data_IF_726302867223
#
_entry.id   IF_726302867223
#
_cell.length_a   1.000
_cell.length_b   1.000
_cell.length_c   1.000
_cell.angle_alpha   90.00
_cell.angle_beta   90.00
_cell.angle_gamma   90.00
#
_symmetry.space_group_name_H-M   'P 1'
#
loop_
_entity.id
_entity.type
_entity.pdbx_description
1 polymer ?
#
# COMPACT_ATOMS: atom_id res chain seq x y z
N UNK A 1 -20.12 47.22 8.41
CA UNK A 1 -19.02 46.04 9.38
C UNK A 1 -19.92 44.87 9.70
N UNK A 2 -20.72 44.22 8.50
CA UNK A 2 -21.59 42.96 8.60
C UNK A 2 -21.21 42.05 7.58
N UNK A 3 -20.74 42.29 6.69
CA UNK A 3 -20.02 41.66 5.21
C UNK A 3 -18.32 41.06 5.73
N UNK A 4 -17.81 41.38 6.19
CA UNK A 4 -16.25 40.60 7.04
C UNK A 4 -16.77 39.16 7.86
N UNK A 5 -17.18 39.54 8.44
CA UNK A 5 -17.78 37.69 9.48
C UNK A 5 -18.11 37.15 8.74
N UNK A 6 -19.13 36.72 7.71
CA UNK A 6 -19.31 35.41 6.97
C UNK A 6 -18.37 34.39 5.91
N UNK A 7 -17.18 35.39 5.65
CA UNK A 7 -15.89 34.66 5.18
C UNK A 7 -14.98 33.96 6.10
N UNK A 8 -14.90 34.11 7.67
CA UNK A 8 -14.38 33.32 8.28
C UNK A 8 -15.03 31.90 8.97
N UNK A 9 -16.22 31.75 8.10
CA UNK A 9 -16.68 30.61 8.57
C UNK A 9 -16.82 29.41 7.14
N UNK A 10 -16.08 30.13 5.63
CA UNK A 10 -16.52 29.02 4.80
C UNK A 10 -14.72 28.26 4.87
N UNK A 11 -13.73 28.10 5.47
CA UNK A 11 -12.58 27.38 5.49
C UNK A 11 -12.68 26.17 6.71
N UNK A 12 -13.81 26.46 7.74
CA UNK A 12 -14.07 25.47 8.84
C UNK A 12 -14.61 24.12 7.97
N UNK A 13 -14.77 23.78 6.46
CA UNK A 13 -16.00 23.15 6.00
C UNK A 13 -14.90 22.05 5.06
N UNK A 14 -14.11 21.52 5.56
CA UNK A 14 -13.26 20.06 4.60
C UNK A 14 -12.33 19.28 6.07
N UNK A 15 -12.02 19.76 6.79
CA UNK A 15 -11.80 18.92 7.85
C UNK A 15 -12.82 18.00 8.65
N UNK A 16 -13.30 17.04 7.84
CA UNK A 16 -13.91 16.21 7.97
C UNK A 16 -13.53 15.08 8.87
N UNK A 17 -12.87 15.39 10.24
CA UNK A 17 -12.27 14.56 11.18
C UNK A 17 -12.33 12.84 10.57
N UNK A 18 -10.38 13.42 10.44
CA UNK A 18 -9.34 11.91 9.90
C UNK A 18 -9.30 11.38 11.71
N UNK A 19 -9.75 10.13 11.81
CA UNK A 19 -9.10 9.20 12.95
C UNK A 19 -7.80 9.57 13.24
N UNK A 20 -7.99 9.90 14.74
CA UNK A 20 -6.52 10.13 15.60
C UNK A 20 -6.19 9.23 15.53
N UNK A 21 -4.64 9.17 15.28
CA UNK A 21 -3.38 7.80 14.88
C UNK A 21 -2.33 8.17 16.43
N UNK A 22 -2.81 6.72 17.21
CA UNK A 22 -2.04 7.20 18.31
C UNK A 22 -1.44 5.77 18.58
N UNK A 23 -0.11 5.02 18.74
CA UNK A 23 0.84 6.96 18.43
C UNK A 23 1.09 7.52 16.69
N UNK A 24 1.25 8.88 17.27
CA UNK A 24 1.39 9.06 15.28
C UNK A 24 2.32 8.44 14.48
N UNK A 25 1.25 7.91 13.25
CA UNK A 25 1.88 7.18 12.15
C UNK A 25 2.12 6.15 12.36
N UNK A 26 1.52 5.24 13.48
CA UNK A 26 1.72 3.71 14.26
C UNK A 26 0.94 3.09 13.40
N UNK A 27 -0.28 3.79 12.53
CA UNK A 27 -0.92 3.23 11.57
C UNK A 27 -0.07 2.64 9.62
N UNK A 28 0.82 3.39 10.25
CA UNK A 28 1.83 3.59 8.69
C UNK A 28 2.43 2.78 8.96
N UNK A 29 3.20 2.14 9.98
CA UNK A 29 4.46 1.45 10.34
C UNK A 29 3.96 -0.23 10.79
N UNK A 30 2.66 -0.14 10.78
CA UNK A 30 1.91 -1.36 11.18
C UNK A 30 2.44 -2.49 10.09
N UNK A 31 2.94 -3.65 10.59
CA UNK A 31 3.07 -5.10 10.26
C UNK A 31 2.45 -5.69 9.48
N UNK A 32 1.77 -5.13 8.95
CA UNK A 32 0.00 -6.04 7.84
C UNK A 32 0.73 -6.89 7.19
N UNK A 33 1.63 -6.87 6.61
CA UNK A 33 2.21 -8.13 5.66
C UNK A 33 3.39 -8.46 5.96
N UNK A 34 3.88 -9.93 5.42
CA UNK A 34 5.31 -10.07 5.58
C UNK A 34 5.40 -11.29 4.32
N UNK A 35 7.03 -11.59 4.34
CA UNK A 35 7.37 -12.56 3.07
C UNK A 35 7.65 -13.59 3.58
N UNK A 36 6.79 -14.78 2.85
CA UNK A 36 7.19 -16.18 3.28
C UNK A 36 7.47 -16.93 2.34
N UNK A 37 7.51 -18.32 2.87
CA UNK A 37 7.66 -19.10 1.75
C UNK A 37 6.05 -19.95 1.97
N UNK A 38 5.09 -20.21 1.11
CA UNK A 38 3.93 -20.37 0.85
C UNK A 38 4.24 -21.91 0.08
N UNK A 39 2.72 -22.73 0.49
CA UNK A 39 2.76 -23.97 0.01
C UNK A 39 3.88 -25.05 -0.31
N UNK A 40 4.21 -24.83 0.70
CA UNK A 40 5.95 -25.73 1.31
C UNK A 40 5.58 -27.28 1.32
N UNK A 41 6.25 -27.47 1.26
CA UNK A 41 5.89 -29.62 0.90
C UNK A 41 4.80 -30.22 -0.71
N UNK A 42 4.51 -28.85 -1.16
CA UNK A 42 4.26 -29.35 -2.40
C UNK A 42 4.86 -29.01 -4.24
N UNK A 43 4.76 -28.95 -5.00
CA UNK A 43 5.23 -28.75 -6.02
C UNK A 43 4.93 -27.79 -6.53
N UNK A 44 4.21 -26.87 -6.05
CA UNK A 44 3.79 -25.55 -5.95
C UNK A 44 4.26 -24.45 -5.10
N UNK A 45 5.20 -24.68 -4.42
CA UNK A 45 5.90 -24.02 -3.67
C UNK A 45 6.42 -23.30 -4.29
N UNK A 46 6.13 -21.62 -3.82
CA UNK A 46 6.91 -20.33 -3.98
C UNK A 46 7.49 -19.46 -2.65
N UNK A 47 8.22 -19.03 -2.63
CA UNK A 47 9.17 -18.26 -1.95
C UNK A 47 9.46 -16.84 -1.83
N UNK A 48 9.38 -15.76 -1.54
CA UNK A 48 8.81 -14.09 -1.46
C UNK A 48 7.92 -13.65 -1.42
N UNK A 49 6.35 -14.43 -1.19
CA UNK A 49 5.40 -14.18 -1.07
C UNK A 49 5.16 -13.43 -0.15
N UNK A 50 4.00 -12.20 -0.81
CA UNK A 50 3.59 -11.27 0.25
C UNK A 50 2.95 -11.89 0.93
N UNK A 51 2.30 -12.03 1.99
CA UNK A 51 1.31 -12.30 2.98
C UNK A 51 0.38 -11.88 4.00
N UNK A 52 -0.73 -12.09 4.79
CA UNK A 52 -0.88 -11.19 5.69
C UNK A 52 0.21 -11.49 6.80
N UNK A 53 0.27 -10.63 7.69
CA UNK A 53 1.01 -10.88 8.85
C UNK A 53 -0.31 -10.26 9.80
N UNK A 54 -1.09 -10.48 9.77
CA UNK A 54 -1.90 -10.12 11.21
C UNK A 54 -2.87 -10.91 10.53
N UNK A 55 -4.06 -11.00 12.09
CA UNK A 55 -5.20 -11.88 11.86
C UNK A 55 -6.22 -10.37 12.54
N UNK A 56 -7.40 -10.42 12.28
CA UNK A 56 -7.98 -9.38 12.00
C UNK A 56 -9.45 -9.49 12.74
N UNK A 57 -9.55 -9.33 13.62
CA UNK A 57 -10.83 -9.59 14.85
C UNK A 57 -11.89 -8.46 15.21
N UNK A 58 -13.22 -9.20 14.84
CA UNK A 58 -14.69 -8.11 15.82
C UNK A 58 -15.09 -8.88 16.46
N UNK A 59 -15.68 -8.20 17.33
CA UNK A 59 -16.75 -8.67 18.41
C UNK A 59 -17.80 -9.74 17.95
N UNK A 60 -18.23 -11.15 18.41
CA UNK A 60 -19.33 -11.82 18.43
C UNK A 60 -20.48 -10.70 18.03
N UNK A 61 -20.42 -9.92 19.28
CA UNK A 61 -22.05 -9.04 19.56
C UNK A 61 -21.64 -7.89 18.70
N UNK A 62 -20.55 -7.43 17.98
CA UNK A 62 -20.67 -6.17 17.09
C UNK A 62 -21.61 -5.74 16.45
N UNK A 63 -21.99 -4.73 16.14
CA UNK A 63 -22.65 -3.98 15.00
C UNK A 63 -22.46 -5.23 13.55
N UNK A 64 -23.68 -5.64 12.78
CA UNK A 64 -23.54 -6.09 11.47
C UNK A 64 -22.69 -5.08 10.76
N UNK A 65 -22.47 -3.87 10.85
CA UNK A 65 -22.39 -2.70 9.94
C UNK A 65 -20.30 -2.89 10.30
N UNK A 66 -20.41 -2.87 11.41
CA UNK A 66 -18.71 -2.64 11.81
C UNK A 66 -18.40 -4.43 11.69
N UNK A 67 -19.18 -5.53 11.47
CA UNK A 67 -18.42 -6.56 11.25
C UNK A 67 -18.02 -6.78 9.39
N UNK A 68 -19.05 -6.19 8.73
CA UNK A 68 -19.03 -5.84 7.29
C UNK A 68 -17.44 -4.94 7.25
N UNK A 69 -17.12 -3.86 8.08
CA UNK A 69 -16.03 -3.02 7.85
C UNK A 69 -15.13 -3.45 7.65
N UNK A 70 -14.71 -5.08 8.92
CA UNK A 70 -14.18 -5.58 9.18
C UNK A 70 -13.82 -6.69 8.05
N UNK A 71 -14.84 -6.99 7.31
CA UNK A 71 -14.35 -7.44 5.52
C UNK A 71 -13.82 -6.81 5.14
N UNK A 72 -14.07 -5.52 5.14
CA UNK A 72 -14.15 -4.87 3.96
C UNK A 72 -12.10 -4.53 4.26
N UNK A 73 -11.91 -4.80 5.33
CA UNK A 73 -10.69 -4.35 5.65
C UNK A 73 -9.36 -5.46 5.54
N UNK A 74 -9.92 -6.85 5.50
CA UNK A 74 -9.86 -8.14 5.08
C UNK A 74 -9.64 -8.19 3.96
N UNK A 75 -10.85 -7.83 2.78
CA UNK A 75 -10.60 -7.93 1.73
C UNK A 75 -9.52 -6.90 0.95
N UNK A 76 -9.18 -5.67 1.56
CA UNK A 76 -8.17 -4.61 0.45
C UNK A 76 -6.88 -5.64 1.56
N UNK A 77 -7.00 -5.68 2.47
CA UNK A 77 -5.52 -6.83 2.90
C UNK A 77 -5.37 -7.53 2.08
N UNK A 78 -6.39 -8.31 1.38
CA UNK A 78 -5.98 -9.54 0.97
C UNK A 78 -5.67 -8.91 -0.64
N UNK A 79 -6.05 -8.04 -0.99
CA UNK A 79 -5.25 -7.08 -2.34
C UNK A 79 -3.95 -6.76 -2.45
N UNK A 80 -3.70 -6.68 -1.24
CA UNK A 80 -2.19 -6.06 -0.87
C UNK A 80 -1.39 -7.35 -1.10
N UNK A 81 -1.92 -8.32 -0.59
CA UNK A 81 -0.59 -9.73 -0.70
C UNK A 81 -0.66 -10.64 -1.97
N UNK A 82 0.29 -10.92 -2.15
CA UNK A 82 0.45 -12.45 -3.46
C UNK A 82 -0.42 -13.87 -3.04
N UNK A 83 -0.63 -14.16 -1.51
CA UNK A 83 -1.37 -15.42 -1.70
C UNK A 83 -1.75 -14.89 0.15
N UNK A 84 -2.74 -16.55 0.50
CA UNK A 84 -3.42 -15.78 2.17
C UNK A 84 -2.43 -16.26 3.22
N UNK A 85 -1.15 -17.68 2.70
CA UNK A 85 -0.58 -18.10 3.50
C UNK A 85 0.15 -18.95 3.63
N UNK A 86 -0.63 -19.97 2.75
CA UNK A 86 -0.77 -21.26 3.30
C UNK A 86 0.63 -22.12 3.58
N UNK A 87 0.88 -22.50 4.68
CA UNK A 87 1.62 -23.41 5.64
C UNK A 87 1.12 -24.97 5.01
N UNK A 88 2.35 -25.74 5.49
CA UNK A 88 2.90 -27.37 5.52
C UNK A 88 1.10 -27.74 5.90
N UNK A 89 0.73 -27.49 7.25
CA UNK A 89 -0.17 -27.88 8.23
C UNK A 89 -1.89 -27.84 7.32
N UNK A 90 -1.61 -26.65 6.50
CA UNK A 90 -3.26 -26.21 5.88
C UNK A 90 -3.11 -26.67 5.13
N UNK A 91 -2.10 -27.00 4.02
CA UNK A 91 -1.94 -27.65 2.56
C UNK A 91 -2.75 -29.33 3.19
N UNK A 92 -1.79 -30.20 4.29
CA UNK A 92 -2.23 -31.25 5.18
C UNK A 92 -3.84 -31.20 5.15
N UNK A 93 -4.43 -30.47 5.99
CA UNK A 93 -5.41 -30.63 6.46
C UNK A 93 -6.41 -29.95 5.24
N UNK A 94 -6.50 -29.44 3.99
CA UNK A 94 -6.75 -28.96 3.16
C UNK A 94 -7.86 -27.40 3.76
N UNK A 95 -7.17 -27.06 4.67
CA UNK A 95 -7.50 -26.04 5.21
C UNK A 95 -7.62 -24.70 4.76
N UNK A 96 -8.35 -23.59 4.62
CA UNK A 96 -7.71 -22.00 4.21
C UNK A 96 -7.27 -21.30 5.52
N UNK A 97 -6.27 -20.67 5.82
CA UNK A 97 -5.58 -19.67 6.08
C UNK A 97 -6.82 -18.84 6.93
N UNK A 98 -7.33 -18.53 8.14
CA UNK A 98 -7.87 -17.82 9.06
C UNK A 98 -7.14 -15.93 8.87
N UNK A 99 -7.93 -15.14 7.82
CA UNK A 99 -7.44 -13.96 8.07
C UNK A 99 -8.44 -12.69 8.67
N UNK A 100 -9.70 -13.42 8.93
CA UNK A 100 -10.80 -12.96 10.09
C UNK A 100 -11.29 -13.67 10.71
N UNK A 101 -11.49 -13.45 11.92
CA UNK A 101 -12.10 -14.12 12.99
C UNK A 101 -12.43 -13.36 13.91
N UNK A 102 -13.69 -14.29 14.47
CA UNK A 102 -14.28 -13.71 16.25
C UNK A 102 -13.73 -13.33 17.38
N UNK A 103 -14.02 -12.05 18.36
CA UNK A 103 -13.10 -12.78 19.27
C UNK A 103 -13.30 -14.14 20.44
N UNK A 104 -14.15 -14.69 20.16
CA UNK A 104 -14.59 -16.29 20.62
C UNK A 104 -13.27 -16.83 19.92
N UNK A 105 -13.10 -16.83 18.59
CA UNK A 105 -12.24 -17.68 17.96
C UNK A 105 -10.81 -17.64 18.43
N UNK A 106 -10.43 -16.33 18.55
CA UNK A 106 -9.53 -15.23 18.66
C UNK A 106 -8.22 -16.41 20.11
N UNK A 107 -9.20 -16.37 20.59
CA UNK A 107 -8.66 -17.24 22.04
C UNK A 107 -8.35 -18.59 22.01
N UNK A 108 -8.12 -19.40 20.85
CA UNK A 108 -7.71 -20.60 20.69
C UNK A 108 -6.59 -20.24 19.44
N UNK A 109 -6.18 -19.55 18.67
CA UNK A 109 -5.40 -18.60 18.16
C UNK A 109 -4.06 -18.48 18.83
N UNK A 110 -2.77 -18.93 18.48
CA UNK A 110 -1.53 -17.86 18.47
C UNK A 110 -1.25 -16.83 17.29
N UNK A 111 -1.26 -15.40 17.82
CA UNK A 111 -1.18 -14.15 17.11
C UNK A 111 -0.04 -13.18 17.30
N UNK A 112 0.95 -13.32 16.47
CA UNK A 112 1.87 -11.54 16.91
C UNK A 112 1.27 -10.23 16.46
N UNK A 113 0.45 -10.56 15.72
CA UNK A 113 -0.37 -9.06 15.54
C UNK A 113 -1.10 -9.18 14.90
N UNK A 114 -2.35 -7.97 15.33
CA UNK A 114 -4.14 -7.89 15.58
C UNK A 114 -4.78 -6.85 14.82
N UNK A 115 -5.48 -6.81 14.25
CA UNK A 115 -6.45 -5.57 13.98
C UNK A 115 -7.30 -5.95 14.38
N UNK A 116 -8.12 -5.33 15.62
CA UNK A 116 -9.15 -5.80 16.75
C UNK A 116 -10.23 -4.20 15.38
N UNK A 117 -11.72 -4.78 15.66
CA UNK A 117 -12.29 -3.99 14.78
C UNK A 117 -13.61 -3.68 15.46
N UNK A 118 -14.29 -2.51 15.97
CA UNK A 118 -14.83 -2.33 16.78
C UNK A 118 -14.58 -2.20 18.10
N UNK A 119 -15.64 -1.88 19.40
CA UNK A 119 -15.73 -1.88 20.76
C UNK A 119 -16.30 -2.97 21.44
N UNK A 120 -17.05 -3.34 21.17
CA UNK A 120 -17.76 -4.47 21.77
C UNK A 120 -16.83 -5.73 21.74
N UNK A 121 -15.55 -5.90 21.88
CA UNK A 121 -14.90 -7.04 21.81
C UNK A 121 -14.36 -7.32 23.17
N UNK A 122 -13.66 -8.93 23.39
CA UNK A 122 -13.45 -9.02 24.78
C UNK A 122 -11.96 -8.41 24.85
N UNK A 123 -10.98 -7.62 23.38
CA UNK A 123 -9.79 -7.44 23.52
C UNK A 123 -9.82 -5.92 24.22
N UNK A 124 -10.97 -5.29 23.59
CA UNK A 124 -10.82 -3.92 24.14
C UNK A 124 -11.71 -3.80 25.53
N UNK A 125 -12.02 -4.76 26.21
CA UNK A 125 -12.44 -4.57 27.71
C UNK A 125 -11.46 -5.20 28.01
N UNK A 126 -10.35 -5.91 27.86
CA UNK A 126 -9.26 -6.55 28.56
C UNK A 126 -7.66 -5.48 28.45
N UNK A 127 -8.21 -4.61 27.80
CA UNK A 127 -7.16 -3.87 27.56
C UNK A 127 -7.62 -2.25 27.96
N UNK A 128 -9.18 -2.28 28.77
CA UNK A 128 -9.35 -1.26 29.42
C UNK A 128 -9.89 0.27 28.82
N UNK A 129 -10.38 0.07 27.14
CA UNK A 129 -9.67 0.88 26.64
C UNK A 129 -10.97 2.35 26.26
N UNK A 130 -11.47 2.80 26.45
CA UNK A 130 -12.42 4.20 26.16
C UNK A 130 -12.08 5.08 24.71
N UNK A 131 -12.36 5.41 24.21
CA UNK A 131 -12.74 6.38 23.38
C UNK A 131 -13.40 7.65 22.93
N UNK A 132 -12.66 8.88 23.05
CA UNK A 132 -13.25 10.44 22.89
C UNK A 132 -13.67 10.78 21.03
N UNK A 133 -13.20 9.84 20.20
CA UNK A 133 -13.55 9.80 18.88
C UNK A 133 -13.17 8.72 17.75
N UNK A 134 -13.26 9.27 16.77
CA UNK A 134 -12.54 7.85 15.78
C UNK A 134 -11.61 7.78 15.85
N UNK A 135 -10.40 6.72 16.32
CA UNK A 135 -9.28 6.82 16.45
C UNK A 135 -8.33 5.04 15.64
N UNK A 136 -7.73 5.17 15.62
CA UNK A 136 -6.51 4.19 15.58
C UNK A 136 -5.83 3.94 16.25
N UNK A 137 -5.29 3.35 17.12
CA UNK A 137 -5.00 3.16 18.32
C UNK A 137 -4.12 1.56 18.15
N UNK A 138 -2.35 1.72 18.49
CA UNK A 138 -1.59 0.99 18.30
C UNK A 138 -0.62 0.72 19.62
N UNK A 139 -1.00 -0.89 19.65
CA UNK A 139 -0.64 -0.98 21.58
C UNK A 139 0.21 -2.00 20.85
N UNK A 140 1.37 -2.17 22.11
CA UNK A 140 2.42 -3.15 22.23
C UNK A 140 2.33 -4.01 23.49
N UNK A 141 1.54 -5.09 23.44
CA UNK A 141 1.01 -6.13 24.75
C UNK A 141 2.13 -7.03 24.90
N UNK A 142 2.62 -7.95 25.66
CA UNK A 142 3.10 -9.05 25.83
C UNK A 142 3.72 -9.34 24.39
N UNK A 143 4.57 -8.64 24.17
CA UNK A 143 4.95 -9.32 22.41
C UNK A 143 4.43 -9.16 21.49
N UNK A 144 3.30 -8.90 21.66
CA UNK A 144 1.97 -8.61 20.16
C UNK A 144 1.44 -7.34 20.11
N UNK A 145 1.79 -6.78 18.50
CA UNK A 145 0.78 -5.96 18.05
C UNK A 145 -0.26 -5.85 18.03
N UNK A 146 -1.03 -4.74 18.41
CA UNK A 146 -2.39 -5.06 18.57
C UNK A 146 -2.69 -3.13 18.12
N UNK A 147 -3.49 -2.70 16.60
CA UNK A 147 -3.95 -1.82 16.46
C UNK A 147 -5.72 -2.10 16.70
N UNK A 148 -6.19 -1.04 16.93
CA UNK A 148 -7.57 -1.01 17.66
C UNK A 148 -8.40 0.18 16.33
N UNK A 149 -9.16 -0.35 15.85
CA UNK A 149 -10.11 0.35 14.73
C UNK A 149 -11.52 0.69 15.69
N UNK A 150 -10.74 2.08 16.43
CA UNK A 150 -12.41 2.55 17.37
C UNK A 150 -13.28 3.91 17.15
N UNK A 151 -13.90 3.89 18.18
CA UNK A 151 -14.53 5.00 18.27
C UNK A 151 -15.63 4.82 19.68
N UNK A 152 -15.94 6.59 19.60
CA UNK A 152 -16.95 6.62 20.81
C UNK A 152 -18.28 6.43 20.89
N UNK A 153 -18.76 6.36 19.23
CA UNK A 153 -19.83 5.62 18.90
C UNK A 153 -19.74 4.70 17.82
N UNK A 154 -20.54 4.14 17.09
CA UNK A 154 -20.68 3.32 16.07
C UNK A 154 -20.27 4.13 14.51
N UNK A 155 -20.62 5.20 14.32
CA UNK A 155 -20.47 5.97 12.81
C UNK A 155 -18.49 6.30 13.10
N UNK A 156 -18.48 6.61 14.66
CA UNK A 156 -17.17 7.06 14.67
C UNK A 156 -15.79 5.52 14.46
N UNK A 157 -16.47 4.44 14.89
CA UNK A 157 -15.97 3.40 13.90
C UNK A 157 -16.15 2.86 13.04
N UNK A 158 -16.74 3.54 12.54
CA UNK A 158 -17.36 3.31 10.96
C UNK A 158 -16.43 4.33 10.08
N UNK A 159 -16.14 5.45 10.62
CA UNK A 159 -15.09 6.12 10.10
C UNK A 159 -13.82 6.06 10.14
N UNK A 160 -13.33 5.47 11.69
CA UNK A 160 -11.86 5.15 11.81
C UNK A 160 -11.68 3.80 10.86
N UNK A 161 -12.52 2.79 10.68
CA UNK A 161 -12.40 1.73 9.90
C UNK A 161 -12.33 2.02 8.17
N UNK A 162 -13.52 2.93 7.67
CA UNK A 162 -13.49 3.45 6.74
C UNK A 162 -11.90 4.12 6.26
N UNK A 163 -11.35 4.38 7.05
CA UNK A 163 -9.69 5.72 6.25
C UNK A 163 -9.10 4.59 6.83
N UNK A 164 -8.97 3.03 7.27
CA UNK A 164 -8.26 2.05 7.76
C UNK A 164 -8.28 1.50 6.09
N UNK A 165 -9.22 1.14 5.54
CA UNK A 165 -9.29 0.10 4.59
C UNK A 165 -9.48 1.27 3.13
N UNK A 166 -10.30 2.30 3.07
CA UNK A 166 -10.17 2.72 2.06
C UNK A 166 -8.63 3.50 1.78
N UNK A 167 -7.88 4.67 2.96
CA UNK A 167 -6.93 5.55 2.84
C UNK A 167 -5.76 4.48 3.02
N UNK A 168 -5.93 4.07 3.96
CA UNK A 168 -4.06 2.93 4.74
C UNK A 168 -4.05 1.90 3.34
N UNK A 169 -5.23 1.28 3.54
CA UNK A 169 -4.89 -0.27 2.97
C UNK A 169 -5.43 -0.36 1.21
N UNK A 170 -6.27 0.14 0.72
CA UNK A 170 -5.99 0.13 -0.60
C UNK A 170 -5.53 1.12 -1.34
N UNK A 171 -4.92 2.19 -0.52
CA UNK A 171 -3.99 3.36 -1.33
C UNK A 171 -2.81 2.07 -1.45
N UNK A 172 -2.37 1.76 -0.21
CA UNK A 172 -0.89 0.63 0.01
C UNK A 172 -0.98 -0.42 -1.17
N UNK A 173 -1.79 -0.97 -1.19
CA UNK A 173 -1.92 -2.17 -2.34
C UNK A 173 -1.71 -1.51 -3.55
N UNK A 174 -2.34 -1.04 -4.16
CA UNK A 174 -2.30 -0.16 -5.38
C UNK A 174 -0.88 0.45 -5.64
N UNK A 175 -0.12 1.23 -4.68
CA UNK A 175 0.94 1.94 -4.61
C UNK A 175 2.07 0.39 -4.89
N UNK A 176 2.28 -0.35 -3.97
CA UNK A 176 3.13 -1.12 -3.80
C UNK A 176 3.54 -2.13 -5.33
N UNK A 177 1.85 -2.47 -5.39
CA UNK A 177 1.94 -3.12 -7.07
C UNK A 177 2.65 -2.48 -8.09
N UNK A 178 2.10 -0.96 -7.90
CA UNK A 178 2.55 -0.09 -9.09
C UNK A 178 4.32 -0.37 -8.85
N UNK A 179 4.89 0.15 -7.47
CA UNK A 179 6.07 0.25 -7.22
C UNK A 179 7.04 -1.07 -7.75
N UNK A 180 6.37 -2.12 -7.89
CA UNK A 180 6.87 -3.73 -7.97
C UNK A 180 6.96 -3.85 -9.76
N UNK A 181 5.51 -3.14 -10.48
CA UNK A 181 5.51 -3.79 -11.84
C UNK A 181 6.45 -2.56 -12.56
N UNK A 182 6.69 -1.34 -11.72
CA UNK A 182 7.38 -0.19 -12.47
C UNK A 182 9.06 -0.84 -12.87
N UNK A 183 9.63 -1.63 -11.99
CA UNK A 183 11.22 -2.48 -11.87
C UNK A 183 10.55 -3.53 -13.01
N UNK A 184 9.77 -4.36 -13.37
CA UNK A 184 9.00 -5.44 -13.47
C UNK A 184 9.59 -4.92 -14.95
N UNK A 185 8.64 -3.82 -15.29
CA UNK A 185 8.52 -3.14 -16.48
C UNK A 185 9.84 -3.00 -17.54
N UNK A 186 10.66 -2.63 -16.51
CA UNK A 186 11.80 -1.94 -16.97
C UNK A 186 12.92 -3.29 -17.34
N UNK A 187 12.99 -4.17 -16.78
CA UNK A 187 13.19 -5.72 -16.54
C UNK A 187 12.71 -6.36 -18.38
N UNK A 188 11.08 -6.38 -18.54
CA UNK A 188 10.44 -6.93 -19.87
C UNK A 188 11.23 -5.98 -21.11
N UNK A 189 11.15 -4.65 -20.99
CA UNK A 189 11.67 -3.76 -22.11
C UNK A 189 13.45 -4.14 -22.50
N UNK A 190 13.94 -4.56 -21.46
CA UNK A 190 15.45 -5.11 -21.36
C UNK A 190 15.81 -6.35 -21.69
N UNK A 191 14.56 -7.13 -21.86
CA UNK A 191 15.17 -8.44 -22.24
C UNK A 191 14.05 -8.78 -23.62
N UNK A 192 13.64 -8.03 -23.96
CA UNK A 192 12.71 -7.75 -25.29
C UNK A 192 11.41 -8.35 -25.34
N UNK A 193 10.89 -8.56 -23.91
CA UNK A 193 9.76 -9.17 -23.44
C UNK A 193 8.31 -8.52 -23.52
N UNK A 194 7.85 -7.79 -25.04
CA UNK A 194 6.73 -6.73 -25.35
C UNK A 194 5.73 -6.67 -25.06
N UNK A 195 5.45 -8.15 -25.38
CA UNK A 195 3.87 -8.60 -24.77
C UNK A 195 3.58 -8.93 -23.26
N UNK A 196 4.53 -9.27 -22.71
CA UNK A 196 4.55 -8.89 -21.52
C UNK A 196 4.85 -7.34 -20.63
N UNK A 197 5.38 -6.83 -21.26
CA UNK A 197 5.51 -5.72 -21.00
C UNK A 197 4.10 -5.36 -21.20
N UNK A 198 3.51 -5.06 -22.21
CA UNK A 198 2.61 -4.55 -22.80
C UNK A 198 1.25 -4.95 -21.36
N UNK A 199 0.88 -6.25 -21.18
CA UNK A 199 0.16 -6.71 -20.31
C UNK A 199 0.06 -6.48 -18.96
N UNK A 200 1.76 -5.69 -18.70
CA UNK A 200 1.54 -5.44 -17.44
C UNK A 200 1.32 -3.82 -17.33
N UNK A 201 1.61 -3.57 -18.38
CA UNK A 201 1.08 -2.11 -18.45
C UNK A 201 -0.43 -1.64 -18.17
N UNK A 202 -1.27 -2.68 -19.37
CA UNK A 202 -2.53 -2.91 -19.19
C UNK A 202 -3.34 -3.35 -17.99
N UNK A 203 -2.54 -4.22 -17.13
CA UNK A 203 -2.90 -4.82 -16.31
C UNK A 203 -3.60 -3.88 -14.93
N UNK A 204 -5.20 -3.87 -14.69
CA UNK A 204 -5.83 -3.06 -13.03
C UNK A 204 -4.71 -3.32 -12.33
N UNK A 205 -3.79 -4.63 -11.95
CA UNK A 205 -3.00 -4.94 -10.80
C UNK A 205 -1.75 -4.27 -11.36
N UNK A 206 -1.20 -4.06 -12.36
CA UNK A 206 0.20 -3.48 -12.75
C UNK A 206 0.19 -2.21 -12.29
N UNK A 207 0.83 -1.42 -13.27
CA UNK A 207 0.84 0.13 -13.59
C UNK A 207 -0.34 1.04 -13.92
N UNK A 208 -1.10 0.62 -14.46
CA UNK A 208 -2.52 1.11 -14.40
C UNK A 208 -3.37 1.06 -12.83
N UNK A 209 -2.66 0.56 -11.50
CA UNK A 209 -2.86 0.60 -10.07
C UNK A 209 -2.64 2.27 -9.68
N UNK A 210 -1.44 2.85 -10.48
CA UNK A 210 -0.99 4.27 -9.88
C UNK A 210 -2.08 5.15 -10.30
N UNK A 211 -2.70 5.17 -11.64
CA UNK A 211 -3.63 5.68 -12.02
C UNK A 211 -5.17 5.90 -10.98
N UNK A 212 -5.28 4.76 -10.77
CA UNK A 212 -6.47 4.79 -9.53
C UNK A 212 -6.32 5.52 -8.83
N UNK A 213 -5.01 5.39 -7.97
CA UNK A 213 -4.63 5.86 -6.70
C UNK A 213 -4.95 7.66 -6.87
N UNK A 214 -3.96 8.06 -8.37
CA UNK A 214 -4.11 9.68 -8.58
C UNK A 214 -5.04 10.06 -9.15
N UNK A 215 -6.29 9.31 -9.61
CA UNK A 215 -7.66 9.56 -9.51
C UNK A 215 -8.34 9.88 -8.26
N UNK A 216 -8.26 9.26 -7.19
CA UNK A 216 -8.77 9.19 -5.61
C UNK A 216 -7.86 10.47 -5.46
N UNK A 217 -6.89 11.16 -5.96
CA UNK A 217 -6.28 12.39 -5.59
C UNK A 217 -6.82 13.52 -5.97
N UNK A 218 -7.82 13.62 -7.06
CA UNK A 218 -8.18 14.11 -7.72
C UNK A 218 -9.08 15.58 -7.32
N UNK A 219 -9.94 15.52 -6.37
CA UNK A 219 -10.24 16.64 -5.68
C UNK A 219 -8.79 17.63 -4.78
N UNK A 220 -7.70 16.81 -4.88
CA UNK A 220 -6.44 17.78 -4.45
C UNK A 220 -6.13 18.22 -5.55
N UNK A 221 -5.86 17.97 -6.59
CA UNK A 221 -5.79 18.03 -8.26
C UNK A 221 -6.04 19.85 -8.87
N UNK A 222 -7.19 19.89 -7.79
CA UNK A 222 -8.03 21.10 -8.63
C UNK A 222 -7.22 22.27 -7.79
N UNK A 223 -6.48 22.13 -6.12
CA UNK A 223 -5.97 22.66 -5.62
C UNK A 223 -4.39 22.76 -5.71
N UNK A 224 -3.76 21.98 -6.96
CA UNK A 224 -2.63 21.84 -7.17
C UNK A 224 -2.12 23.25 -7.95
N UNK A 225 -0.96 23.89 -8.22
CA UNK A 225 -0.40 24.73 -9.01
C UNK A 225 0.02 24.18 -10.02
N UNK A 226 -0.14 25.37 -11.36
CA UNK A 226 -0.03 24.73 -12.66
C UNK A 226 1.69 23.29 -12.87
N UNK A 227 2.26 24.32 -11.95
CA UNK A 227 3.85 23.18 -12.18
C UNK A 227 3.42 21.81 -11.49
N UNK A 228 2.67 21.52 -10.92
CA UNK A 228 2.16 20.29 -10.21
C UNK A 228 1.32 19.37 -11.36
N UNK A 229 0.38 20.00 -12.45
CA UNK A 229 -0.45 20.03 -12.91
C UNK A 229 0.39 18.90 -14.54
N UNK A 230 1.23 19.98 -14.66
CA UNK A 230 1.95 19.77 -15.70
C UNK A 230 2.71 18.62 -15.74
N UNK A 231 3.86 18.19 -13.81
CA UNK A 231 4.53 17.11 -14.11
C UNK A 231 3.35 16.08 -14.22
N UNK A 232 2.23 15.77 -13.64
CA UNK A 232 1.29 14.69 -13.65
C UNK A 232 0.69 14.36 -15.03
N UNK A 233 0.44 15.20 -15.81
CA UNK A 233 -0.29 15.27 -16.86
C UNK A 233 0.76 14.47 -18.05
N UNK A 234 2.14 15.23 -17.61
CA UNK A 234 3.51 14.15 -18.50
C UNK A 234 3.54 13.10 -18.16
N UNK A 235 3.10 12.70 -16.88
CA UNK A 235 3.35 11.44 -16.44
C UNK A 235 2.59 10.74 -16.74
N UNK A 236 1.37 10.60 -17.03
CA UNK A 236 0.17 10.33 -17.65
C UNK A 236 0.40 9.78 -18.58
N UNK A 237 0.44 10.96 -19.22
CA UNK A 237 0.72 10.77 -21.16
C UNK A 237 1.67 9.80 -21.63
N UNK A 238 2.73 10.00 -20.70
CA UNK A 238 3.88 8.35 -20.76
C UNK A 238 3.49 7.45 -20.56
N UNK A 239 2.82 7.35 -19.35
CA UNK A 239 2.60 6.20 -19.02
C UNK A 239 1.12 5.31 -19.44
N UNK A 240 0.63 5.75 -20.47
CA UNK A 240 -1.21 5.80 -20.75
C UNK A 240 -1.16 5.85 -22.52
N UNK A 241 -0.19 6.68 -23.02
CA UNK A 241 -0.02 6.53 -24.30
C UNK A 241 1.22 6.61 -24.95
N UNK A 242 2.11 7.00 -24.75
CA UNK A 242 3.47 6.89 -25.32
C UNK A 242 4.08 5.95 -25.06
N UNK A 243 4.66 5.60 -23.95
CA UNK A 243 5.37 4.37 -23.53
C UNK A 243 4.24 2.80 -24.23
N UNK A 244 3.35 2.73 -23.72
CA UNK A 244 2.40 1.71 -24.41
C UNK A 244 2.95 1.79 -26.56
N UNK A 245 2.39 2.64 -26.99
CA UNK A 245 2.85 2.92 -28.61
C UNK A 245 4.20 2.11 -28.70
N UNK A 246 5.63 2.97 -27.71
CA UNK A 246 6.72 2.47 -27.99
C UNK A 246 6.90 0.91 -27.50
N UNK A 247 6.35 0.16 -26.37
CA UNK A 247 6.19 -1.64 -26.88
C UNK A 247 5.60 -1.81 -27.93
N UNK A 248 4.38 -1.77 -27.87
CA UNK A 248 3.77 -2.07 -29.52
C UNK A 248 4.94 -1.74 -30.94
N UNK A 249 5.43 -0.43 -30.75
CA UNK A 249 6.14 -0.99 -31.75
C UNK A 249 7.32 -1.25 -31.64
N UNK A 250 7.38 -2.19 -30.86
CA UNK A 250 9.10 -2.87 -30.38
C UNK A 250 10.23 -1.70 -29.97
N UNK A 251 9.96 -1.01 -30.27
CA UNK A 251 11.27 0.44 -30.26
C UNK A 251 11.94 0.05 -28.30
N UNK A 252 12.66 -0.57 -28.25
CA UNK A 252 13.15 -0.93 -27.01
C UNK A 252 13.75 0.20 -27.15
N UNK A 253 14.17 1.33 -27.48
CA UNK A 253 15.17 2.51 -27.17
C UNK A 253 14.49 3.66 -26.45
N UNK A 254 13.55 3.74 -27.04
CA UNK A 254 12.74 4.50 -26.73
C UNK A 254 11.28 4.11 -25.49
N UNK A 255 11.30 2.58 -25.55
CA UNK A 255 10.61 2.83 -24.28
C UNK A 255 11.38 2.66 -23.26
N UNK A 256 12.89 2.63 -23.07
CA UNK A 256 14.04 3.10 -21.84
C UNK A 256 13.90 4.17 -21.69
N UNK A 257 13.81 4.88 -22.70
CA UNK A 257 13.75 6.16 -22.72
C UNK A 257 12.86 7.07 -21.53
N UNK A 258 11.30 6.84 -22.47
CA UNK A 258 10.19 7.22 -21.80
C UNK A 258 10.21 6.86 -20.63
N UNK A 259 10.69 5.43 -20.33
CA UNK A 259 10.60 4.64 -18.84
C UNK A 259 11.29 5.80 -18.21
N UNK A 260 12.89 5.78 -18.55
CA UNK A 260 13.00 6.83 -17.05
C UNK A 260 12.91 7.85 -17.31
N UNK A 261 11.73 8.66 -17.99
CA UNK A 261 11.34 10.08 -18.31
C UNK A 261 9.82 10.02 -17.29
N UNK A 262 9.16 8.81 -17.04
CA UNK A 262 8.24 8.65 -16.60
C UNK A 262 8.78 8.33 -14.97
N UNK A 263 9.51 7.75 -14.68
CA UNK A 263 10.58 7.85 -13.42
C UNK A 263 11.10 9.45 -12.81
N UNK A 264 11.32 9.81 -13.44
CA UNK A 264 12.01 11.53 -12.88
C UNK A 264 10.75 12.05 -12.13
N UNK A 265 9.55 11.86 -13.47
CA UNK A 265 8.05 12.21 -12.56
C UNK A 265 7.80 11.76 -11.69
N UNK A 266 8.09 10.50 -11.16
CA UNK A 266 7.71 10.24 -9.82
C UNK A 266 8.27 10.88 -8.85
N UNK A 267 9.97 11.17 -8.85
CA UNK A 267 10.86 11.93 -8.16
C UNK A 267 10.68 13.20 -8.03
N UNK A 268 9.99 14.13 -9.22
CA UNK A 268 9.30 14.94 -8.83
C UNK A 268 8.09 15.32 -7.95
N UNK A 269 7.30 14.66 -8.16
CA UNK A 269 6.16 14.36 -6.97
C UNK A 269 6.70 13.86 -5.69
N UNK A 270 7.34 12.88 -5.61
CA UNK A 270 7.87 12.19 -4.10
C UNK A 270 8.89 12.49 -3.68
N UNK A 271 10.01 12.89 -4.34
CA UNK A 271 11.04 14.40 -3.69
C UNK A 271 11.27 15.55 -3.56
N UNK A 272 9.87 16.27 -3.95
CA UNK A 272 9.77 17.34 -4.27
C UNK A 272 11.55 18.27 -5.69
N UNK A 273 11.38 17.71 -6.78
CA UNK A 273 12.54 18.05 -7.36
C UNK A 273 11.70 19.40 -8.30
N UNK A 274 12.17 20.22 -8.34
CA UNK A 274 11.68 21.47 -9.10
C UNK A 274 9.75 21.24 -8.71
N UNK A 275 9.28 20.83 -7.80
CA UNK A 275 8.01 20.84 -7.92
C UNK A 275 7.64 20.87 -5.81
N UNK A 276 6.67 21.40 -5.48
CA UNK A 276 6.82 21.18 -4.06
C UNK A 276 6.24 19.55 -3.88
N UNK A 277 6.79 19.04 -2.84
CA UNK A 277 6.80 17.81 -2.48
C UNK A 277 5.41 17.08 -2.11
N UNK A 278 4.55 16.31 -2.63
CA UNK A 278 3.39 16.20 -2.53
C UNK A 278 3.15 15.13 -1.75
N UNK A 279 4.36 13.99 -1.42
CA UNK A 279 4.54 12.73 -0.41
C UNK A 279 5.18 12.50 -0.49
N UNK A 280 5.92 12.49 0.29
CA UNK A 280 7.10 11.74 0.84
C UNK A 280 6.98 9.96 0.95
N UNK A 281 7.72 9.18 -0.07
CA UNK A 281 7.91 8.20 -0.43
C UNK A 281 9.00 7.17 0.12
N UNK A 282 8.98 6.83 0.84
CA UNK A 282 10.21 5.82 1.86
C UNK A 282 9.49 4.56 2.12
N UNK A 283 9.59 3.43 1.13
CA UNK A 283 8.83 2.43 1.32
C UNK A 283 9.85 1.25 2.53
N UNK A 284 8.88 0.94 3.26
CA UNK A 284 9.55 0.27 4.47
C UNK A 284 10.83 -0.65 4.20
N UNK A 285 11.90 -1.14 4.38
CA UNK A 285 12.73 -2.20 4.30
C UNK A 285 12.80 -3.30 3.18
N UNK A 286 12.13 -3.53 4.16
CA UNK A 286 11.37 -5.45 3.14
C UNK A 286 10.52 -4.95 1.67
N UNK A 287 10.01 -4.06 1.68
CA UNK A 287 9.60 -3.51 0.39
C UNK A 287 10.59 -3.35 -0.58
N UNK A 288 11.49 -2.56 -0.22
CA UNK A 288 12.79 -2.33 -1.03
C UNK A 288 13.56 -3.37 -0.89
N UNK A 289 13.66 -4.08 -0.69
CA UNK A 289 14.29 -5.76 -0.75
C UNK A 289 13.70 -6.45 -1.29
N UNK A 290 12.29 -6.64 -1.69
CA UNK A 290 11.36 -6.79 -2.78
C UNK A 290 11.82 -6.80 -4.06
N UNK A 291 12.17 -4.97 -4.15
CA UNK A 291 11.99 -4.60 -5.28
C UNK A 291 13.26 -4.71 -5.78
N UNK A 292 14.80 -4.28 -5.11
CA UNK A 292 15.81 -4.98 -5.38
C UNK A 292 16.04 -6.47 -6.15
N UNK A 293 15.67 -7.53 -5.45
CA UNK A 293 15.17 -8.99 -5.84
C UNK A 293 14.50 -9.10 -7.38
N UNK A 294 13.51 -8.16 -7.68
CA UNK A 294 12.75 -7.93 -9.13
C UNK A 294 13.40 -7.48 -9.89
N UNK A 295 14.52 -6.53 -9.56
CA UNK A 295 15.33 -6.00 -10.20
C UNK A 295 16.70 -6.89 -10.86
N UNK A 296 17.21 -7.66 -9.59
CA UNK A 296 18.46 -8.89 -9.80
C UNK A 296 17.57 -9.52 -10.94
N UNK A 297 16.37 -10.14 -10.33
CA UNK A 297 15.96 -11.10 -11.32
C UNK A 297 16.33 -10.94 -12.69
N UNK A 298 15.95 -9.58 -13.44
CA UNK A 298 16.32 -9.35 -14.48
C UNK A 298 17.67 -8.81 -15.50
N UNK A 299 18.70 -9.04 -14.01
CA UNK A 299 20.09 -8.98 -14.39
C UNK A 299 20.21 -6.81 -14.21
N UNK A 300 19.39 -6.20 -13.63
CA UNK A 300 19.54 -5.16 -13.41
C UNK A 300 20.19 -4.44 -12.35
N UNK A 301 20.91 -5.26 -11.72
CA UNK A 301 21.74 -5.11 -10.39
C UNK A 301 23.06 -5.55 -10.48
N UNK A 302 24.13 -4.88 -10.69
CA UNK A 302 25.99 -4.91 -10.25
C UNK A 302 25.72 -5.33 -9.07
N UNK A 303 25.85 -6.71 -8.75
CA UNK A 303 26.58 -6.83 -6.64
C UNK A 303 28.32 -6.39 -6.92
N UNK A 304 28.79 -6.09 -6.05
CA UNK A 304 30.33 -5.70 -6.16
C UNK A 304 30.42 -5.50 -4.58
N UNK A 305 30.76 -6.67 -3.83
CA UNK A 305 31.33 -6.99 -2.62
C UNK A 305 29.60 -7.20 -1.69
N UNK A 306 29.63 -6.08 -0.39
CA UNK A 306 28.46 -5.40 -0.36
C UNK A 306 27.64 -4.44 -0.65
N UNK A 307 28.09 -3.82 -1.86
CA UNK A 307 27.75 -2.84 -2.38
C UNK A 307 26.72 -3.63 -3.71
N UNK A 308 25.10 -3.05 -3.53
CA UNK A 308 24.22 -2.88 -4.49
C UNK A 308 23.77 -1.77 -5.72
N UNK A 309 24.45 -1.82 -6.67
CA UNK A 309 24.45 -1.17 -7.85
C UNK A 309 22.76 -0.99 -8.60
N UNK A 310 21.93 -0.16 -8.05
CA UNK A 310 20.84 0.35 -8.59
C UNK A 310 20.80 1.18 -9.80
N UNK A 311 21.88 1.07 -10.57
CA UNK A 311 22.13 2.56 -11.71
C UNK A 311 21.39 2.38 -12.80
N UNK A 312 21.44 0.86 -13.00
CA UNK A 312 20.01 0.64 -14.42
C UNK A 312 19.00 1.50 -14.50
N UNK A 313 18.81 1.82 -13.03
CA UNK A 313 17.12 1.98 -12.71
C UNK A 313 17.47 3.43 -12.24
N UNK A 314 18.03 4.01 -11.30
CA UNK A 314 18.55 5.26 -10.46
C UNK A 314 19.79 5.63 -11.41
N UNK A 315 19.86 6.61 -12.61
CA UNK A 315 20.97 7.38 -13.27
C UNK A 315 20.61 9.01 -13.42
N UNK A 316 21.23 9.47 -13.44
CA UNK A 316 21.81 11.15 -13.85
C UNK A 316 20.56 11.68 -12.72
N UNK A 317 19.65 12.29 -13.31
CA UNK A 317 18.10 13.16 -12.17
C UNK A 317 17.53 12.19 -10.80
N UNK A 318 17.55 10.88 -11.01
CA UNK A 318 17.10 9.72 -10.55
C UNK A 318 17.90 9.33 -9.54
N UNK A 319 19.41 9.77 -9.46
CA UNK A 319 20.24 9.24 -8.98
C UNK A 319 20.14 9.49 -7.46
N UNK A 320 20.08 8.22 -6.78
CA UNK A 320 20.25 8.05 -5.49
C UNK A 320 21.34 7.22 -5.05
N UNK A 321 22.53 7.70 -4.00
CA UNK A 321 23.26 6.84 -3.66
C UNK A 321 22.56 5.80 -1.98
N UNK A 322 22.14 4.81 -2.84
CA UNK A 322 21.63 3.46 -1.71
C UNK A 322 20.44 4.01 -0.72
N UNK A 323 19.55 3.27 -0.28
CA UNK A 323 19.20 3.21 0.80
C UNK A 323 19.99 2.75 1.77
N UNK A 324 20.35 3.77 2.47
CA UNK A 324 21.65 2.78 3.57
C UNK A 324 20.89 2.72 4.88
#
# INVERSE_FOLDING_TARGET
>A
MRKKLLLLLSMSGIALGQPLIDPNFADRLFPYITYSTVWSGTPATLSDVAVPNVLIVYGKKEDPDVVALAGKIAYYLGQWTDDIGFSVEDVKQSRIPELLVNDERLKSLDYKNLIVVGTNNSVVKELGLKFEGPTIKVIQKDGKNIMLVGGKTKEDVIKAGKYLADVRLNFKAGAYKTFFSFVALRGYIEKGEFDAALRLIRSPQGLSACGKNMALAAPMVANWNDDIKAVVKKRNSILYSELPKAIESKDKNKAVELWKEAMFTCYQCHQGIDIPQLRKFKPLESIHSKHQRIAESFGLIVKAGNEVSCVACHSGKTSIRGYQ
#
